data_IF_805014911519
#
_entry.id   IF_805014911519
#
_cell.length_a   1.000
_cell.length_b   1.000
_cell.length_c   1.000
_cell.angle_alpha   90.00
_cell.angle_beta   90.00
_cell.angle_gamma   90.00
#
_symmetry.space_group_name_H-M   'P 1'
#
loop_
_entity.id
_entity.type
_entity.pdbx_description
1 polymer ?
#
# COMPACT_ATOMS: atom_id res chain seq x y z
N UNK A 1 1.87 7.16 -43.96
CA UNK A 1 2.27 8.42 -43.00
C UNK A 1 1.35 7.82 -41.96
N UNK A 2 0.75 7.35 -41.33
CA UNK A 2 -0.42 6.90 -40.47
C UNK A 2 0.68 5.99 -39.63
N UNK A 3 1.44 5.01 -40.04
CA UNK A 3 2.51 4.21 -39.18
C UNK A 3 3.60 5.03 -38.70
N UNK A 4 3.91 6.16 -39.18
CA UNK A 4 4.84 7.08 -38.65
C UNK A 4 4.54 7.79 -37.74
N UNK A 5 3.50 7.98 -37.61
CA UNK A 5 2.75 9.20 -36.52
C UNK A 5 2.69 7.86 -35.26
N UNK A 6 1.91 7.01 -35.44
CA UNK A 6 1.68 6.14 -34.50
C UNK A 6 2.88 5.70 -33.96
N UNK A 7 4.65 5.17 -34.11
CA UNK A 7 5.65 4.55 -34.09
C UNK A 7 5.97 6.65 -33.13
N UNK A 8 5.58 7.56 -33.98
CA UNK A 8 6.21 8.80 -32.85
C UNK A 8 5.44 8.90 -32.01
N UNK A 9 3.77 8.29 -31.05
CA UNK A 9 3.40 8.57 -30.14
C UNK A 9 3.81 7.89 -29.33
N UNK A 10 4.39 6.46 -29.80
CA UNK A 10 4.66 5.20 -29.22
C UNK A 10 5.98 5.35 -28.23
N UNK A 11 6.58 5.99 -29.02
CA UNK A 11 7.97 6.83 -28.37
C UNK A 11 7.87 7.86 -27.86
N UNK A 12 7.11 8.62 -27.77
CA UNK A 12 7.25 10.03 -26.78
C UNK A 12 7.18 9.78 -25.01
N UNK A 13 6.74 8.81 -24.55
CA UNK A 13 6.45 8.37 -22.99
C UNK A 13 7.62 7.79 -22.68
N UNK A 14 9.07 7.15 -23.55
CA UNK A 14 9.61 6.43 -23.19
C UNK A 14 10.43 7.16 -22.50
N UNK A 15 10.95 6.69 -21.12
CA UNK A 15 11.95 7.37 -20.13
C UNK A 15 11.91 8.37 -19.52
N UNK A 16 10.68 9.17 -19.60
CA UNK A 16 10.14 9.94 -18.79
C UNK A 16 10.55 10.18 -17.16
N UNK A 17 10.83 11.30 -16.88
CA UNK A 17 11.34 10.72 -15.50
C UNK A 17 10.63 11.89 -14.20
N UNK A 18 10.48 10.89 -12.82
CA UNK A 18 9.88 12.14 -12.29
C UNK A 18 11.15 12.51 -10.53
N UNK A 19 11.91 13.44 -10.79
CA UNK A 19 12.43 13.60 -9.13
C UNK A 19 11.98 13.09 -8.30
N UNK A 20 12.55 12.54 -6.87
CA UNK A 20 12.40 12.29 -5.67
C UNK A 20 13.11 12.73 -4.79
N UNK A 21 14.00 14.21 -5.20
CA UNK A 21 14.77 14.74 -4.11
C UNK A 21 13.79 15.89 -3.25
N UNK A 22 13.97 15.07 -1.78
CA UNK A 22 12.79 15.81 -0.88
C UNK A 22 12.45 17.58 -0.72
N UNK A 23 13.76 18.13 -1.03
CA UNK A 23 13.43 19.74 -1.26
C UNK A 23 12.56 19.94 -2.33
N UNK A 24 12.75 19.38 -3.55
CA UNK A 24 11.52 20.03 -4.44
C UNK A 24 10.02 20.20 -3.75
N UNK A 25 9.62 19.10 -2.59
CA UNK A 25 8.29 18.53 -2.70
C UNK A 25 7.83 19.54 -1.70
N UNK A 26 9.33 20.66 -0.85
CA UNK A 26 9.01 21.76 0.21
C UNK A 26 7.62 22.00 0.34
N UNK A 27 6.95 22.63 0.99
CA UNK A 27 5.69 23.72 1.08
C UNK A 27 4.73 23.53 1.83
N UNK A 28 3.45 23.78 1.61
CA UNK A 28 2.35 23.54 2.50
C UNK A 28 1.78 22.28 2.30
N UNK A 29 1.23 21.62 3.38
CA UNK A 29 0.67 20.65 3.41
C UNK A 29 -0.64 20.36 2.39
N UNK A 30 -1.05 19.77 1.20
CA UNK A 30 -1.84 19.65 0.20
C UNK A 30 -2.78 19.77 0.43
N UNK A 31 -4.19 19.79 0.12
CA UNK A 31 -5.60 19.43 0.40
C UNK A 31 -6.20 18.00 0.81
N UNK A 32 -6.03 17.56 1.64
CA UNK A 32 -6.63 16.05 1.73
C UNK A 32 -7.76 16.15 2.69
N UNK A 33 -8.82 15.13 2.03
CA UNK A 33 -10.12 15.29 2.44
C UNK A 33 -10.33 13.89 3.10
N UNK A 34 -10.77 14.05 4.33
CA UNK A 34 -11.18 12.82 5.21
C UNK A 34 -11.84 11.47 4.35
N UNK A 35 -10.92 10.28 4.84
CA UNK A 35 -11.39 9.06 4.03
C UNK A 35 -12.48 9.13 4.54
N UNK A 36 -13.36 8.15 3.29
CA UNK A 36 -14.75 7.82 3.39
C UNK A 36 -14.91 5.80 2.99
N UNK A 37 -15.55 5.60 3.75
CA UNK A 37 -14.92 3.87 3.62
C UNK A 37 -16.47 4.11 2.77
N UNK A 38 -16.59 3.09 2.03
CA UNK A 38 -17.55 2.81 0.55
C UNK A 38 -18.21 1.38 0.78
N UNK A 39 -17.61 0.71 1.08
CA UNK A 39 -17.82 -0.61 1.35
C UNK A 39 -16.55 -1.87 2.01
N UNK A 40 -16.95 -2.85 1.61
CA UNK A 40 -16.02 -3.96 2.40
C UNK A 40 -15.77 -4.90 1.88
N UNK A 41 -14.85 -6.07 2.64
CA UNK A 41 -14.89 -7.33 2.00
C UNK A 41 -14.16 -8.26 2.57
N UNK A 42 -13.99 -9.50 2.72
CA UNK A 42 -12.83 -10.91 3.76
C UNK A 42 -12.30 -11.50 2.70
N UNK A 43 -11.40 -12.10 2.96
CA UNK A 43 -10.90 -13.01 2.64
C UNK A 43 -10.45 -14.45 3.86
N UNK A 44 -11.01 -15.46 3.51
CA UNK A 44 -10.52 -16.55 4.19
C UNK A 44 -8.97 -16.89 4.08
N UNK A 45 -8.84 -17.89 4.74
CA UNK A 45 -7.64 -18.29 4.78
C UNK A 45 -6.87 -18.77 3.91
N UNK A 46 -7.72 -19.77 3.15
CA UNK A 46 -7.77 -20.38 1.86
C UNK A 46 -7.73 -19.57 0.58
N UNK A 47 -7.94 -17.89 1.16
CA UNK A 47 -7.30 -16.86 0.27
C UNK A 47 -8.71 -16.51 -0.49
N UNK A 48 -10.25 -16.76 -0.29
CA UNK A 48 -11.06 -17.02 -1.07
C UNK A 48 -11.95 -15.78 -0.74
N UNK A 49 -12.96 -15.09 -1.65
CA UNK A 49 -13.65 -13.48 -1.20
C UNK A 49 -14.59 -14.12 -1.00
N UNK A 50 -15.08 -13.25 0.14
CA UNK A 50 -16.56 -12.95 0.91
C UNK A 50 -16.95 -11.40 0.78
N UNK A 51 -18.06 -10.98 0.43
CA UNK A 51 -18.23 -9.69 0.01
C UNK A 51 -18.87 -9.11 1.50
N UNK A 52 -18.24 -9.56 2.59
CA UNK A 52 -18.72 -9.08 3.95
C UNK A 52 -17.83 -8.85 4.66
N UNK A 53 -17.89 -9.01 6.27
CA UNK A 53 -17.07 -8.41 7.17
C UNK A 53 -16.53 -9.18 8.28
N UNK A 54 -17.04 -10.87 7.74
CA UNK A 54 -16.67 -11.60 8.35
C UNK A 54 -15.38 -12.26 9.33
N UNK A 55 -14.24 -11.48 8.73
CA UNK A 55 -12.75 -11.52 9.18
C UNK A 55 -12.47 -9.88 9.92
N UNK A 56 -13.32 -9.10 9.92
CA UNK A 56 -13.36 -8.03 11.09
C UNK A 56 -13.34 -8.55 12.62
N UNK A 57 -11.96 -8.24 12.87
CA UNK A 57 -11.25 -8.40 14.36
C UNK A 57 -11.80 -6.98 15.33
N UNK A 58 -11.95 -7.38 16.50
CA UNK A 58 -12.55 -6.06 17.58
C UNK A 58 -11.31 -6.56 18.17
N UNK A 59 -10.84 -4.86 18.60
CA UNK A 59 -9.92 -4.54 19.64
C UNK A 59 -10.62 -4.61 20.63
N UNK A 60 -9.38 -5.53 21.50
CA UNK A 60 -9.59 -6.47 22.93
C UNK A 60 -8.47 -5.16 23.83
N UNK A 61 -8.76 -4.40 24.65
CA UNK A 61 -7.65 -3.52 25.48
C UNK A 61 -6.67 -4.62 26.37
N UNK A 62 -5.23 -4.37 26.32
CA UNK A 62 -4.48 -4.95 26.72
C UNK A 62 -4.69 -4.64 28.56
N UNK A 63 -4.46 -5.75 29.22
CA UNK A 63 -4.68 -5.71 30.55
C UNK A 63 -3.53 -5.02 31.29
N UNK A 64 -3.81 -3.54 31.08
CA UNK A 64 -2.67 -2.05 31.44
C UNK A 64 -3.46 -1.17 32.04
N UNK A 65 -2.92 -0.24 32.67
CA UNK A 65 -3.08 1.21 32.97
C UNK A 65 -3.42 2.09 31.20
N UNK A 66 -4.57 2.38 31.53
CA UNK A 66 -5.30 2.88 29.77
C UNK A 66 -4.60 4.80 29.72
N UNK A 67 -4.59 5.47 31.04
CA UNK A 67 -3.92 6.43 30.72
C UNK A 67 -2.42 6.70 30.83
N UNK A 68 -1.79 5.56 31.16
CA UNK A 68 -0.34 5.49 30.72
C UNK A 68 -0.14 4.87 29.58
N UNK A 69 -1.28 4.70 28.69
CA UNK A 69 -0.92 4.39 26.92
C UNK A 69 -0.41 5.25 26.28
N UNK A 70 -1.35 6.59 26.48
CA UNK A 70 -0.56 7.48 25.61
C UNK A 70 0.42 8.02 25.99
N UNK A 71 0.98 7.83 27.39
CA UNK A 71 2.53 8.56 27.98
C UNK A 71 3.40 7.87 26.92
N UNK A 72 4.53 8.94 26.98
CA UNK A 72 5.70 9.03 26.59
C UNK A 72 6.57 6.75 26.35
N UNK A 73 6.36 6.84 27.59
CA UNK A 73 6.88 5.65 28.33
C UNK A 73 5.93 4.33 27.48
N UNK A 74 4.63 4.91 27.41
CA UNK A 74 3.89 3.77 27.11
C UNK A 74 3.24 2.67 29.25
N UNK A 75 2.38 2.17 28.61
CA UNK A 75 1.74 1.39 29.70
C UNK A 75 2.64 -0.31 30.04
N UNK A 76 2.60 -0.46 31.05
CA UNK A 76 3.55 -1.81 31.68
C UNK A 76 1.92 -2.55 31.63
N UNK A 77 2.17 -4.14 31.28
CA UNK A 77 1.23 -4.65 31.08
C UNK A 77 0.88 -5.53 32.48
N UNK A 78 -0.04 -6.06 32.95
CA UNK A 78 -0.26 -6.54 33.82
C UNK A 78 0.32 -8.58 33.66
N UNK A 79 0.11 -8.75 32.73
CA UNK A 79 0.87 -9.67 32.15
C UNK A 79 1.64 -9.48 30.90
N UNK A 80 2.83 -9.94 30.61
CA UNK A 80 3.60 -9.83 29.57
C UNK A 80 2.79 -11.21 28.43
N UNK A 81 2.92 -10.46 26.83
CA UNK A 81 2.25 -11.43 26.31
C UNK A 81 3.79 -12.00 25.32
N UNK A 82 3.60 -13.58 25.79
CA UNK A 82 4.73 -14.02 24.69
C UNK A 82 4.67 -14.39 23.61
N UNK A 83 4.91 -13.84 22.78
CA UNK A 83 5.16 -14.34 21.17
C UNK A 83 5.36 -15.08 20.64
N UNK A 84 6.09 -15.73 21.03
CA UNK A 84 6.24 -17.47 21.18
C UNK A 84 5.60 -18.68 21.13
N UNK A 85 4.34 -18.37 22.07
CA UNK A 85 3.45 -19.56 22.46
C UNK A 85 2.56 -19.91 21.15
N UNK A 86 2.47 -21.27 21.35
CA UNK A 86 2.01 -21.82 19.81
C UNK A 86 2.46 -21.55 18.39
N UNK A 87 3.58 -21.18 18.36
CA UNK A 87 3.99 -20.21 17.10
C UNK A 87 3.88 -21.68 16.07
N UNK A 88 3.49 -22.54 16.04
CA UNK A 88 3.23 -23.45 14.99
C UNK A 88 2.14 -23.69 14.43
N UNK A 89 1.43 -22.66 14.78
CA UNK A 89 -0.25 -23.14 13.89
C UNK A 89 -0.49 -22.08 13.07
N UNK A 90 -0.26 -21.43 12.44
CA UNK A 90 0.00 -20.19 11.46
C UNK A 90 0.26 -20.58 9.80
N UNK A 91 -1.06 -20.77 9.41
CA UNK A 91 -1.12 -20.90 7.86
C UNK A 91 -0.01 -19.72 7.08
N UNK A 92 0.57 -19.83 6.38
CA UNK A 92 1.42 -18.66 5.96
C UNK A 92 0.78 -18.50 4.46
N UNK A 93 0.21 -17.28 4.14
CA UNK A 93 0.27 -16.90 3.16
C UNK A 93 1.19 -16.86 1.91
N UNK A 94 0.90 -17.38 0.64
CA UNK A 94 1.74 -17.82 -0.30
C UNK A 94 2.43 -16.66 -0.79
N UNK A 95 3.32 -15.73 -0.14
CA UNK A 95 4.30 -14.68 -0.84
C UNK A 95 5.18 -14.35 -2.08
N UNK A 96 4.99 -15.35 -2.77
CA UNK A 96 5.33 -15.68 -4.19
C UNK A 96 3.72 -15.09 -4.93
N UNK A 97 2.81 -15.87 -4.40
CA UNK A 97 1.62 -15.45 -5.11
C UNK A 97 0.88 -14.26 -5.86
N UNK A 98 1.15 -13.63 -7.31
CA UNK A 98 0.71 -12.35 -7.07
C UNK A 98 -0.88 -12.28 -7.43
N UNK A 99 -1.53 -11.68 -6.76
CA UNK A 99 -2.96 -11.67 -6.55
C UNK A 99 -3.39 -10.26 -7.44
N UNK A 100 -2.27 -9.62 -8.03
CA UNK A 100 -2.62 -7.70 -8.11
C UNK A 100 -3.69 -6.88 -7.57
N UNK A 101 -4.87 -6.51 -8.61
CA UNK A 101 -5.93 -5.65 -7.94
C UNK A 101 -7.10 -7.01 -7.99
N UNK A 102 -6.93 -8.25 -8.08
CA UNK A 102 -8.13 -9.10 -8.07
C UNK A 102 -9.56 -8.93 -7.30
N UNK A 103 -9.05 -8.47 -6.35
CA UNK A 103 -10.10 -9.11 -5.13
C UNK A 103 -10.62 -7.31 -5.04
N UNK A 104 -10.24 -6.32 -5.13
CA UNK A 104 -10.62 -4.99 -5.64
C UNK A 104 -11.61 -5.04 -6.95
N UNK A 105 -11.12 -5.67 -8.04
CA UNK A 105 -12.14 -5.68 -9.20
C UNK A 105 -13.48 -6.61 -9.31
N UNK A 106 -12.89 -7.63 -7.93
CA UNK A 106 -14.71 -8.76 -8.00
C UNK A 106 -15.63 -7.74 -7.00
N UNK A 107 -14.96 -6.61 -6.40
CA UNK A 107 -15.69 -5.87 -5.08
C UNK A 107 -16.22 -4.77 -6.28
N UNK A 108 -15.78 -4.62 -7.49
CA UNK A 108 -16.20 -3.11 -7.88
C UNK A 108 -17.20 -3.88 -8.67
N UNK A 109 -16.98 -5.30 -9.55
CA UNK A 109 -17.89 -5.53 -10.27
C UNK A 109 -19.28 -6.02 -9.61
N UNK A 110 -18.96 -6.19 -8.47
CA UNK A 110 -20.27 -6.72 -7.30
C UNK A 110 -21.27 -5.27 -6.98
N UNK A 111 -20.39 -3.82 -7.03
CA UNK A 111 -20.61 -3.02 -5.97
C UNK A 111 -21.11 -1.43 -7.27
N UNK A 112 -20.89 -1.99 -8.59
CA UNK A 112 -21.33 -1.27 -9.84
C UNK A 112 -22.27 -0.52 -9.61
N UNK A 113 -23.32 -1.06 -9.50
CA UNK A 113 -24.90 -0.58 -9.40
C UNK A 113 -24.79 0.31 -8.53
N UNK A 114 -24.32 0.59 -7.59
CA UNK A 114 -24.33 1.37 -6.10
C UNK A 114 -23.42 3.10 -6.63
N UNK A 115 -22.75 3.10 -8.01
CA UNK A 115 -22.21 4.30 -8.22
C UNK A 115 -22.49 4.41 -9.58
N UNK A 116 -24.16 3.45 -10.84
CA UNK A 116 -24.44 3.66 -11.72
C UNK A 116 -25.19 5.46 -11.82
N UNK A 117 -25.09 6.38 -12.31
CA UNK A 117 -25.67 7.53 -12.42
C UNK A 117 -26.94 7.46 -13.97
N UNK A 118 -28.23 7.43 -13.62
CA UNK A 118 -29.40 7.17 -14.33
C UNK A 118 -28.73 8.21 -15.74
N UNK A 119 -28.44 7.21 -16.99
CA UNK A 119 -28.52 8.48 -18.41
C UNK A 119 -27.19 8.44 -18.51
N UNK A 120 -26.32 8.12 -17.88
CA UNK A 120 -24.73 8.14 -18.57
C UNK A 120 -24.12 6.61 -19.41
N UNK A 121 -23.87 7.23 -20.77
CA UNK A 121 -23.68 5.64 -21.77
C UNK A 121 -22.37 5.58 -21.07
N UNK A 122 -21.16 6.13 -20.24
CA UNK A 122 -20.06 5.63 -20.51
C UNK A 122 -19.25 6.66 -18.84
N UNK A 123 -20.01 5.37 -18.17
CA UNK A 123 -19.93 5.60 -16.34
C UNK A 123 -18.62 4.98 -16.23
N UNK A 124 -17.53 5.66 -15.38
CA UNK A 124 -16.29 4.94 -15.00
C UNK A 124 -16.90 3.88 -13.91
N UNK A 125 -16.52 2.64 -13.42
CA UNK A 125 -16.95 1.64 -12.96
C UNK A 125 -16.70 1.81 -11.47
N UNK A 126 -16.03 2.73 -10.39
CA UNK A 126 -16.15 3.75 -9.64
C UNK A 126 -16.03 4.79 -9.42
N UNK A 127 -16.80 6.27 -8.84
CA UNK A 127 -16.18 7.38 -9.15
C UNK A 127 -15.04 8.30 -8.62
N UNK A 128 -13.90 7.41 -8.83
CA UNK A 128 -12.55 7.49 -8.91
C UNK A 128 -11.85 7.85 -10.10
N UNK A 129 -10.42 8.81 -9.98
CA UNK A 129 -9.51 8.98 -11.01
C UNK A 129 -8.78 8.13 -10.84
N UNK A 130 -8.41 6.92 -9.45
CA UNK A 130 -7.44 6.17 -9.42
C UNK A 130 -8.01 5.07 -8.60
N UNK A 131 -7.41 3.97 -8.73
CA UNK A 131 -7.85 2.67 -7.87
C UNK A 131 -6.59 1.73 -7.75
N UNK A 132 -6.28 1.32 -6.57
CA UNK A 132 -5.52 1.07 -5.78
C UNK A 132 -5.38 0.41 -4.51
N UNK A 133 -4.30 -0.40 -3.91
CA UNK A 133 -4.02 -1.03 -2.68
C UNK A 133 -3.21 0.02 -1.86
N UNK A 134 -3.63 0.27 -0.53
CA UNK A 134 -3.12 1.31 0.19
C UNK A 134 -1.74 1.15 0.19
N UNK A 135 -1.06 0.24 0.02
CA UNK A 135 0.29 -0.42 0.19
C UNK A 135 1.22 0.46 -0.68
N UNK A 136 0.57 0.87 -2.01
CA UNK A 136 1.24 1.56 -3.38
C UNK A 136 1.18 3.09 -2.45
N UNK A 137 0.50 3.77 -2.07
CA UNK A 137 0.30 5.14 -1.45
C UNK A 137 1.33 5.02 -0.60
N UNK A 138 1.33 4.34 0.68
CA UNK A 138 2.87 4.13 1.60
C UNK A 138 4.20 3.91 1.15
N UNK A 139 4.82 3.11 0.13
CA UNK A 139 5.77 3.29 -1.05
C UNK A 139 5.74 4.42 -1.28
N UNK A 140 5.04 4.70 -2.19
CA UNK A 140 4.97 6.32 -2.80
C UNK A 140 5.86 7.39 -1.87
N UNK A 141 4.41 7.47 -0.76
CA UNK A 141 4.48 8.49 0.04
C UNK A 141 6.42 8.42 1.15
N UNK A 142 6.88 7.32 0.69
CA UNK A 142 7.97 7.39 1.57
C UNK A 142 8.91 7.75 0.78
N UNK A 143 9.09 7.66 -0.52
CA UNK A 143 9.84 7.30 -1.69
C UNK A 143 10.93 8.33 -1.24
N UNK A 144 10.52 9.65 -1.03
CA UNK A 144 11.55 10.98 -1.04
C UNK A 144 12.29 11.08 -0.15
N UNK A 145 12.36 9.98 1.20
CA UNK A 145 12.97 9.97 2.39
C UNK A 145 13.61 8.71 2.28
N UNK A 146 13.18 7.78 1.41
CA UNK A 146 14.21 6.22 1.44
C UNK A 146 15.29 6.31 0.86
N UNK A 147 16.34 5.98 1.17
CA UNK A 147 17.82 5.56 0.90
C UNK A 147 18.29 4.84 0.02
N UNK A 148 19.51 4.92 -0.27
CA UNK A 148 20.27 3.46 -1.07
C UNK A 148 20.03 2.58 -0.95
N UNK A 149 19.76 1.97 0.39
CA UNK A 149 19.69 0.46 0.74
C UNK A 149 18.52 -0.40 0.69
N UNK A 150 17.58 1.03 0.32
CA UNK A 150 15.62 0.50 0.29
C UNK A 150 15.72 -0.32 -1.16
N UNK A 151 14.59 -1.13 -0.45
CA UNK A 151 13.96 -1.79 -1.95
C UNK A 151 13.42 -0.98 -2.89
N UNK A 152 13.70 -1.34 -4.58
CA UNK A 152 13.19 -0.65 -5.27
C UNK A 152 11.46 -0.63 -5.25
N UNK A 153 11.04 -0.44 -6.44
CA UNK A 153 9.26 -0.40 -6.15
C UNK A 153 8.85 -0.50 -7.60
N UNK A 154 8.02 -1.21 -8.41
CA UNK A 154 7.89 -1.48 -9.50
C UNK A 154 5.74 -0.88 -9.83
N UNK A 155 5.54 0.09 -10.36
CA UNK A 155 4.17 0.03 -10.46
C UNK A 155 3.81 -0.29 -12.12
N UNK A 156 2.48 -0.69 -12.39
CA UNK A 156 1.79 -1.05 -13.61
C UNK A 156 0.55 0.02 -13.11
N UNK A 157 0.48 0.54 -14.57
CA UNK A 157 -0.84 1.26 -14.44
C UNK A 157 -1.67 1.35 -15.80
N UNK A 158 -2.69 1.14 -15.73
CA UNK A 158 -3.66 1.32 -17.16
C UNK A 158 -4.55 1.92 -17.21
N UNK A 159 -5.15 3.04 -18.10
CA UNK A 159 -6.29 3.12 -17.78
C UNK A 159 -7.39 2.40 -18.65
N UNK A 160 -8.95 2.56 -17.76
CA UNK A 160 -10.04 1.69 -18.40
C UNK A 160 -11.02 2.33 -18.10
N UNK A 161 -12.26 3.31 -18.79
CA UNK A 161 -13.23 3.93 -18.36
C UNK A 161 -13.02 5.57 -17.96
N UNK A 162 -12.06 5.61 -18.36
CA UNK A 162 -11.82 7.18 -17.43
C UNK A 162 -11.02 6.44 -16.02
N UNK A 163 -10.98 5.37 -15.44
CA UNK A 163 -10.17 5.20 -14.26
C UNK A 163 -9.01 4.62 -14.31
N UNK A 164 -7.73 5.44 -13.71
CA UNK A 164 -6.24 4.39 -13.87
C UNK A 164 -6.58 3.68 -12.74
N UNK A 165 -5.96 2.34 -12.69
CA UNK A 165 -5.59 1.31 -12.28
C UNK A 165 -4.61 1.08 -12.10
N UNK A 166 -3.65 1.32 -10.61
CA UNK A 166 -2.24 1.33 -10.31
C UNK A 166 -2.16 -0.14 -9.13
N UNK A 167 -1.30 -1.07 -9.79
CA UNK A 167 -0.81 -2.20 -9.52
C UNK A 167 0.26 -2.38 -8.91
N UNK A 168 0.98 -2.29 -7.45
CA UNK A 168 2.51 -2.17 -7.48
C UNK A 168 2.55 -3.77 -7.44
N UNK A 169 3.96 -3.84 -8.19
CA UNK A 169 4.05 -4.84 -8.55
C UNK A 169 5.37 -5.67 -7.95
N UNK A 170 5.48 -6.88 -7.32
CA UNK A 170 7.07 -7.48 -6.71
C UNK A 170 8.17 -7.27 -7.91
N UNK A 171 9.19 -6.73 -7.56
CA UNK A 171 10.13 -6.65 -8.29
C UNK A 171 11.07 -7.99 -8.25
N UNK A 172 12.00 -8.36 -9.16
CA UNK A 172 12.71 -9.22 -8.73
C UNK A 172 13.86 -8.95 -7.78
N UNK A 173 14.17 -8.32 -7.50
CA UNK A 173 14.77 -8.11 -5.66
C UNK A 173 13.84 -8.23 -4.63
N UNK A 174 12.37 -8.17 -4.57
CA UNK A 174 11.30 -8.70 -4.06
C UNK A 174 11.50 -9.64 -3.68
N UNK A 175 11.42 -10.54 -4.78
CA UNK A 175 11.31 -12.01 -4.75
C UNK A 175 12.46 -12.59 -5.18
N UNK A 176 13.93 -12.59 -4.82
CA UNK A 176 14.95 -12.89 -4.37
C UNK A 176 14.77 -12.68 -2.91
N UNK A 177 14.54 -11.69 -2.42
CA UNK A 177 14.38 -11.13 -0.56
C UNK A 177 13.39 -12.58 0.01
N UNK A 178 12.50 -12.59 -0.50
CA UNK A 178 11.58 -13.62 -0.23
C UNK A 178 12.10 -14.96 -0.21
N UNK A 179 12.85 -15.37 -1.42
CA UNK A 179 13.67 -16.57 -1.34
C UNK A 179 14.60 -17.05 -0.48
N UNK A 180 15.41 -16.08 -0.42
CA UNK A 180 16.57 -15.97 0.63
C UNK A 180 16.58 -15.72 2.32
N UNK A 181 15.46 -15.64 2.48
CA UNK A 181 14.44 -15.31 3.40
C UNK A 181 14.72 -16.32 4.92
N UNK A 182 16.04 -15.83 5.85
CA UNK A 182 16.09 -16.83 6.92
C UNK A 182 15.22 -16.87 7.82
N UNK A 183 15.57 -18.01 9.28
CA UNK A 183 14.73 -18.14 9.93
C UNK A 183 14.48 -16.97 11.15
N UNK A 184 15.03 -15.94 11.29
CA UNK A 184 15.68 -14.77 11.68
C UNK A 184 14.41 -14.03 11.09
N UNK A 185 14.18 -13.82 9.92
CA UNK A 185 13.57 -12.63 9.32
C UNK A 185 11.65 -13.67 9.72
N UNK A 186 11.68 -14.92 9.49
CA UNK A 186 10.58 -15.84 9.57
C UNK A 186 9.69 -15.32 11.00
N UNK A 187 11.09 -15.50 11.75
CA UNK A 187 10.12 -15.05 13.66
C UNK A 187 9.96 -13.86 13.79
N UNK A 188 10.76 -12.83 13.19
CA UNK A 188 9.84 -11.54 13.61
C UNK A 188 8.45 -11.76 13.16
N UNK A 189 8.12 -11.87 12.13
CA UNK A 189 7.40 -12.16 11.22
C UNK A 189 6.38 -12.24 11.72
N UNK A 190 6.40 -13.67 12.15
CA UNK A 190 5.31 -14.42 13.03
C UNK A 190 5.13 -13.94 14.43
N UNK A 191 5.83 -12.99 14.83
CA UNK A 191 5.86 -12.46 16.32
C UNK A 191 5.01 -11.20 16.29
N UNK A 192 4.80 -10.33 14.92
CA UNK A 192 3.67 -9.35 14.29
C UNK A 192 2.64 -10.09 14.58
N UNK A 193 2.26 -11.27 13.49
CA UNK A 193 0.88 -11.90 13.60
C UNK A 193 0.59 -12.45 15.41
N UNK A 194 1.52 -12.96 16.35
CA UNK A 194 1.17 -13.25 17.53
C UNK A 194 1.10 -12.17 18.09
N UNK A 195 1.40 -10.90 17.97
CA UNK A 195 0.73 -9.47 18.80
C UNK A 195 -0.62 -9.63 18.24
N UNK A 196 -0.46 -9.51 17.12
CA UNK A 196 -1.93 -9.07 16.44
C UNK A 196 -3.17 -10.02 17.26
N UNK A 197 -2.96 -11.42 17.40
CA UNK A 197 -4.02 -12.40 17.99
C UNK A 197 -3.93 -12.19 19.52
N UNK A 198 -2.88 -11.29 20.67
CA UNK A 198 -3.27 -10.81 21.65
C UNK A 198 -4.11 -9.96 21.76
N UNK A 199 -4.39 -8.61 20.39
CA UNK A 199 -4.86 -7.51 20.21
C UNK A 199 -5.96 -7.61 20.17
N UNK A 200 -6.62 -8.33 19.21
CA UNK A 200 -7.34 -8.75 18.18
C UNK A 200 -7.93 -9.56 18.20
N UNK A 201 -9.38 -10.18 17.64
CA UNK A 201 -9.74 -11.69 16.83
C UNK A 201 -9.96 -11.55 16.15
N UNK A 202 -9.29 -11.25 15.48
CA UNK A 202 -8.62 -11.27 13.53
C UNK A 202 -7.56 -10.04 13.24
N UNK A 203 -6.89 -10.51 12.65
CA UNK A 203 -5.44 -10.16 11.74
C UNK A 203 -5.58 -8.84 11.12
N UNK A 204 -4.58 -7.86 11.42
CA UNK A 204 -4.20 -6.41 11.29
C UNK A 204 -3.02 -6.35 11.53
N UNK A 205 -1.73 -6.15 10.30
CA UNK A 205 -0.19 -6.13 10.11
C UNK A 205 0.57 -5.07 11.20
N UNK A 206 0.84 -5.92 12.28
CA UNK A 206 1.83 -4.82 12.96
C UNK A 206 3.33 -4.92 13.44
N UNK A 207 4.68 -4.09 13.02
CA UNK A 207 5.89 -4.59 12.62
C UNK A 207 6.28 -4.19 15.05
N UNK A 208 7.14 -5.25 15.20
CA UNK A 208 7.92 -5.28 16.35
C UNK A 208 9.11 -5.07 16.66
N UNK A 209 9.25 -3.88 16.65
CA UNK A 209 10.97 -3.42 17.15
C UNK A 209 11.15 -1.94 16.71
N UNK A 210 11.58 -0.98 17.28
CA UNK A 210 11.56 0.22 16.88
C UNK A 210 12.44 0.61 18.33
N UNK A 211 13.64 0.03 18.94
CA UNK A 211 14.25 0.35 19.84
C UNK A 211 15.60 1.05 19.61
N UNK A 212 15.37 1.58 18.41
CA UNK A 212 16.77 2.45 18.35
C UNK A 212 16.39 3.82 17.56
N UNK A 213 17.42 4.79 17.51
CA UNK A 213 16.68 6.06 16.92
C UNK A 213 16.51 5.74 15.07
N UNK A 214 17.91 4.90 14.87
CA UNK A 214 17.87 4.68 13.43
C UNK A 214 16.49 4.11 12.73
N UNK A 215 16.00 2.90 13.72
CA UNK A 215 14.79 2.50 13.38
C UNK A 215 13.27 3.35 13.26
N UNK A 216 13.31 4.08 14.74
CA UNK A 216 12.02 5.04 14.94
C UNK A 216 11.60 6.08 13.37
N UNK A 217 12.74 6.26 12.59
CA UNK A 217 13.43 7.29 11.15
C UNK A 217 12.34 6.20 10.50
N UNK A 218 12.69 5.43 10.31
CA UNK A 218 12.25 4.78 9.12
C UNK A 218 10.62 4.19 9.14
N UNK A 219 10.43 3.45 10.67
CA UNK A 219 9.43 2.84 10.78
C UNK A 219 7.96 3.66 10.71
N UNK A 220 8.45 4.88 11.63
CA UNK A 220 7.39 5.89 11.91
C UNK A 220 6.86 6.69 11.05
N UNK A 221 7.43 6.42 9.88
CA UNK A 221 7.56 7.25 8.45
C UNK A 221 6.21 6.04 7.52
N UNK A 222 6.52 4.84 7.72
CA UNK A 222 5.63 3.95 7.08
C UNK A 222 4.22 3.57 7.70
N UNK A 223 4.62 3.87 8.76
CA UNK A 223 3.27 3.53 10.00
C UNK A 223 1.99 4.64 9.92
N UNK A 224 2.74 5.92 9.96
CA UNK A 224 1.97 7.11 9.53
C UNK A 224 1.28 7.42 8.09
N UNK A 225 2.13 6.61 7.10
CA UNK A 225 2.03 6.70 6.09
C UNK A 225 0.95 5.82 5.54
N UNK A 226 0.61 4.68 6.24
CA UNK A 226 -0.12 3.49 5.91
C UNK A 226 -1.29 3.94 6.60
N UNK A 227 -1.60 4.61 8.04
CA UNK A 227 -2.64 5.37 8.97
C UNK A 227 -3.15 6.49 8.49
N UNK A 228 -2.64 7.37 8.00
CA UNK A 228 -2.18 8.56 7.89
C UNK A 228 -3.56 8.55 6.39
N UNK A 229 -3.10 7.87 5.50
CA UNK A 229 -3.98 7.69 4.27
C UNK A 229 -5.65 7.08 4.09
N UNK A 230 -5.87 6.46 5.42
CA UNK A 230 -6.88 5.36 4.94
C UNK A 230 -7.47 6.19 6.51
N UNK A 231 -7.18 6.89 7.14
CA UNK A 231 -7.81 7.99 8.35
C UNK A 231 -7.80 7.23 9.49
N UNK A 232 -6.79 6.31 10.22
CA UNK A 232 -6.95 6.00 10.56
C UNK A 232 -6.40 6.29 12.43
N UNK A 233 -7.18 6.87 13.76
CA UNK A 233 -6.26 7.96 14.37
C UNK A 233 -5.20 7.12 15.43
N UNK A 234 -5.13 5.86 15.35
CA UNK A 234 -4.51 5.16 16.37
C UNK A 234 -3.35 4.20 15.77
N UNK A 235 -2.42 3.88 16.24
CA UNK A 235 -0.86 2.89 16.21
C UNK A 235 -1.14 2.16 17.88
N UNK A 236 -1.12 1.08 18.02
CA UNK A 236 -0.33 0.86 18.87
C UNK A 236 0.59 -0.17 18.74
N UNK A 237 1.34 -0.10 20.03
CA UNK A 237 2.85 -0.56 19.82
C UNK A 237 3.02 -1.55 21.03
N UNK A 238 3.58 -2.46 20.83
CA UNK A 238 3.82 -3.71 21.87
C UNK A 238 5.99 -3.39 21.72
N UNK A 239 6.18 -2.98 22.73
CA UNK A 239 7.26 -2.86 23.07
C UNK A 239 7.91 -4.47 23.70
N UNK A 240 8.74 -5.17 22.76
CA UNK A 240 9.24 -6.55 23.48
C UNK A 240 10.73 -6.63 23.50
N UNK A 241 11.12 -7.48 24.19
CA UNK A 241 12.80 -8.01 24.17
C UNK A 241 12.91 -8.79 23.12
N UNK A 242 14.47 -9.61 23.16
CA UNK A 242 14.67 -10.43 22.45
C UNK A 242 14.43 -11.87 22.45
N UNK A 243 13.63 -11.77 23.50
CA UNK A 243 13.41 -13.08 23.73
C UNK A 243 11.81 -13.41 23.65
N UNK A 244 11.01 -12.16 22.53
CA UNK A 244 9.61 -11.97 22.09
C UNK A 244 8.53 -12.14 23.12
N UNK A 245 8.98 -11.47 24.16
CA UNK A 245 7.79 -10.97 25.44
C UNK A 245 7.84 -9.81 25.32
N UNK A 246 6.48 -9.11 24.78
CA UNK A 246 5.98 -8.02 25.18
C UNK A 246 5.80 -7.68 26.70
N UNK A 247 6.04 -6.48 27.31
CA UNK A 247 5.99 -6.06 28.53
C UNK A 247 5.16 -4.38 28.96
N UNK A 248 5.51 -4.39 27.83
CA UNK A 248 5.09 -2.80 27.62
C UNK A 248 4.48 -2.44 26.10
N UNK A 249 3.08 -1.24 25.96
CA UNK A 249 2.35 -1.16 25.05
C UNK A 249 2.43 0.33 25.17
N UNK A 250 2.28 0.86 23.80
CA UNK A 250 2.09 2.38 23.78
C UNK A 250 0.95 2.74 22.44
N UNK A 251 0.12 3.71 23.10
CA UNK A 251 -0.81 3.91 21.97
C UNK A 251 -0.03 5.70 21.18
N UNK A 252 0.11 5.10 19.94
CA UNK A 252 0.64 6.11 19.04
C UNK A 252 -0.25 7.11 18.05
N UNK A 253 -1.01 8.27 18.30
CA UNK A 253 -1.57 9.26 17.67
C UNK A 253 -1.02 9.11 16.33
N UNK A 254 -1.82 8.96 15.13
CA UNK A 254 -1.43 9.23 14.16
C UNK A 254 -1.36 10.53 13.37
N UNK A 255 -2.11 11.81 13.75
CA UNK A 255 -1.95 12.40 13.48
C UNK A 255 -0.53 13.49 13.88
N UNK A 256 -0.24 13.34 14.80
CA UNK A 256 0.98 13.72 15.75
C UNK A 256 2.07 12.70 15.64
N UNK A 257 2.05 11.73 15.14
CA UNK A 257 3.57 10.60 14.70
C UNK A 257 5.08 11.34 14.53
N UNK A 258 4.15 12.28 13.52
CA UNK A 258 5.45 13.22 12.77
C UNK A 258 6.15 13.67 13.64
N UNK A 259 5.67 14.28 14.60
CA UNK A 259 6.47 15.21 15.82
C UNK A 259 7.70 14.06 16.01
N UNK A 260 7.75 12.90 16.24
CA UNK A 260 8.87 12.17 17.18
C UNK A 260 9.68 12.08 15.83
N UNK A 261 9.80 12.46 14.62
CA UNK A 261 10.66 12.29 13.81
C UNK A 261 10.63 13.36 12.60
N UNK A 262 10.37 14.39 13.25
CA UNK A 262 10.53 16.08 12.43
C UNK A 262 11.77 16.50 11.78
N UNK A 263 12.93 15.97 11.98
CA UNK A 263 14.28 15.83 12.08
C UNK A 263 14.40 15.21 10.58
N UNK A 264 13.49 14.00 10.15
CA UNK A 264 13.95 12.76 9.33
C UNK A 264 13.74 13.15 8.19
N UNK A 265 11.77 13.29 8.11
CA UNK A 265 11.03 13.18 7.32
C UNK A 265 9.94 14.49 7.80
N UNK A 266 8.77 15.01 6.64
CA UNK A 266 7.68 15.95 6.96
C UNK A 266 6.78 15.15 5.74
N UNK A 267 5.25 15.37 6.79
CA UNK A 267 4.15 14.73 6.17
C UNK A 267 4.05 15.52 5.08
N UNK A 268 4.21 16.81 4.81
CA UNK A 268 3.98 18.17 3.31
C UNK A 268 4.72 17.17 2.39
N UNK A 269 6.17 16.57 2.67
CA UNK A 269 6.96 16.68 1.85
C UNK A 269 6.93 15.15 1.25
N UNK A 270 6.25 14.30 1.91
CA UNK A 270 5.36 13.31 1.13
C UNK A 270 4.57 13.30 0.64
N UNK A 271 2.97 14.27 1.35
CA UNK A 271 2.26 14.34 -0.01
C UNK A 271 2.06 15.02 -1.00
N UNK A 272 3.00 16.18 -1.09
CA UNK A 272 3.30 16.84 -2.45
C UNK A 272 4.20 16.21 -3.39
N UNK A 273 5.13 15.11 -2.72
CA UNK A 273 5.47 14.16 -3.68
C UNK A 273 4.53 12.94 -4.67
N UNK A 274 3.56 12.86 -3.88
CA UNK A 274 2.41 11.53 -3.93
C UNK A 274 1.90 12.74 -5.04
N UNK A 275 1.10 13.65 -4.28
CA UNK A 275 0.60 14.43 -5.70
C UNK A 275 0.99 15.06 -6.69
N UNK A 276 2.28 15.29 -7.07
CA UNK A 276 3.43 15.14 -7.85
C UNK A 276 3.02 14.23 -8.85
N UNK A 277 3.41 13.04 -7.97
CA UNK A 277 3.22 11.70 -8.84
C UNK A 277 1.65 11.60 -9.53
N UNK A 278 0.81 11.64 -8.66
CA UNK A 278 -0.55 11.28 -9.15
C UNK A 278 -0.52 12.13 -10.11
N UNK A 279 -0.67 13.34 -10.49
CA UNK A 279 -0.45 14.57 -11.61
C UNK A 279 -0.10 13.91 -12.34
N UNK A 280 1.36 13.60 -12.20
CA UNK A 280 2.12 13.05 -13.95
C UNK A 280 1.35 12.24 -14.22
N UNK A 281 1.15 10.85 -13.44
CA UNK A 281 0.65 9.83 -13.91
C UNK A 281 -0.58 9.88 -14.34
N UNK A 282 -1.28 10.61 -14.24
CA UNK A 282 -2.56 11.54 -14.97
C UNK A 282 -2.50 11.82 -16.79
N UNK A 283 -1.15 12.77 -16.07
CA UNK A 283 -0.74 13.38 -17.80
C UNK A 283 -0.14 12.00 -18.45
N UNK A 284 0.36 10.87 -18.14
CA UNK A 284 1.30 10.52 -19.54
C UNK A 284 0.39 8.97 -19.98
N UNK A 285 -0.53 8.54 -18.65
CA UNK A 285 -1.55 7.31 -18.78
C UNK A 285 -2.76 8.10 -19.23
N UNK A 286 -2.43 8.64 -20.55
CA UNK A 286 -3.46 9.09 -21.46
C UNK A 286 -4.76 8.30 -21.75
N UNK A 287 -4.04 7.05 -22.39
CA UNK A 287 -4.45 6.11 -23.52
C UNK A 287 -5.79 5.57 -22.78
N UNK A 288 -7.35 5.68 -23.39
CA UNK A 288 -8.10 4.43 -22.11
C UNK A 288 -8.26 3.03 -23.02
N UNK A 289 -7.56 2.62 -22.90
CA UNK A 289 -7.37 1.17 -23.57
C UNK A 289 -6.60 0.20 -22.15
N UNK A 290 -7.66 -0.96 -21.83
CA UNK A 290 -7.38 -1.93 -21.11
C UNK A 290 -6.31 -2.76 -21.17
N UNK A 291 -5.19 -3.05 -22.38
CA UNK A 291 -4.25 -3.60 -22.87
C UNK A 291 -3.24 -2.74 -23.06
N UNK A 292 -3.11 -1.68 -23.11
CA UNK A 292 -2.14 -0.60 -22.85
C UNK A 292 -2.01 -0.40 -21.08
N UNK A 293 -0.31 -0.60 -20.77
CA UNK A 293 -0.02 -0.71 -19.78
C UNK A 293 1.43 0.37 -19.45
N UNK A 294 1.49 0.78 -18.44
CA UNK A 294 2.86 1.96 -18.54
C UNK A 294 3.21 1.70 -16.86
N UNK A 295 4.85 1.59 -16.84
CA UNK A 295 5.31 1.00 -15.90
C UNK A 295 5.99 2.32 -15.24
N UNK A 296 5.69 2.21 -13.82
CA UNK A 296 6.82 3.13 -13.27
C UNK A 296 7.67 2.50 -12.26
N UNK A 297 8.96 2.56 -12.13
CA UNK A 297 10.14 2.47 -11.40
C UNK A 297 10.81 3.35 -10.73
N UNK A 298 10.87 2.84 -9.65
CA UNK A 298 11.60 3.58 -9.04
C UNK A 298 12.81 3.10 -8.27
N UNK A 299 14.41 3.50 -8.68
CA UNK A 299 15.11 2.32 -8.13
C UNK A 299 16.06 3.35 -7.40
N UNK A 300 16.86 2.46 -6.28
CA UNK A 300 17.91 3.61 -5.34
C UNK A 300 19.18 3.45 -5.90
N UNK A 301 19.75 2.80 -6.73
CA UNK A 301 20.88 2.92 -7.35
C UNK A 301 21.45 3.16 -8.21
N UNK A 302 20.04 4.11 -9.35
CA UNK A 302 19.66 4.86 -9.90
C UNK A 302 20.51 6.37 -9.53
N UNK A 303 21.55 6.97 -10.43
CA UNK A 303 22.15 8.41 -9.92
C UNK A 303 20.71 9.56 -9.74
N UNK A 304 20.60 9.82 -8.61
CA UNK A 304 19.33 11.23 -8.43
C UNK A 304 17.83 10.37 -8.07
N UNK A 305 17.73 8.79 -7.80
CA UNK A 305 17.05 8.58 -7.90
C UNK A 305 15.56 8.81 -8.56
N UNK A 306 15.21 8.95 -10.08
CA UNK A 306 14.14 9.48 -10.55
C UNK A 306 13.20 8.17 -10.18
N UNK A 307 11.70 8.60 -10.43
CA UNK A 307 11.09 7.72 -10.35
C UNK A 307 10.59 7.20 -12.05
N UNK A 308 11.35 6.72 -13.14
CA UNK A 308 11.21 6.38 -14.24
C UNK A 308 9.81 5.75 -14.91
N UNK A 309 9.36 6.62 -15.84
CA UNK A 309 7.84 5.77 -16.54
C UNK A 309 8.29 5.20 -18.01
N UNK A 310 8.05 4.21 -18.20
CA UNK A 310 7.85 3.58 -19.86
C UNK A 310 6.45 2.96 -20.25
N UNK A 311 6.01 3.34 -21.13
CA UNK A 311 4.88 2.54 -22.44
C UNK A 311 5.11 1.35 -22.27
N UNK A 312 4.59 0.11 -22.05
CA UNK A 312 5.30 -1.25 -22.55
C UNK A 312 4.96 -1.39 -24.09
N UNK A 313 5.69 -1.99 -24.92
CA UNK A 313 5.10 -2.63 -25.95
C UNK A 313 5.02 -4.23 -26.03
N UNK A 314 4.90 -4.86 -25.08
CA UNK A 314 4.21 -6.09 -24.90
C UNK A 314 4.27 -6.48 -23.53
N UNK A 315 3.01 -6.11 -22.57
CA UNK A 315 2.42 -5.76 -21.18
C UNK A 315 2.22 -7.79 -20.80
N UNK A 316 1.71 -8.62 -21.77
CA UNK A 316 1.58 -9.86 -21.78
C UNK A 316 3.10 -10.29 -21.50
N UNK A 317 3.62 -10.74 -22.32
CA UNK A 317 4.95 -11.17 -22.41
C UNK A 317 5.63 -10.73 -21.06
N UNK A 318 5.88 -9.72 -20.46
CA UNK A 318 6.09 -8.91 -19.09
C UNK A 318 5.34 -9.45 -18.23
N UNK A 319 4.33 -10.32 -18.18
CA UNK A 319 3.18 -10.15 -17.00
C UNK A 319 2.65 -8.87 -16.35
N UNK A 320 2.72 -7.99 -16.96
CA UNK A 320 2.45 -6.74 -16.49
C UNK A 320 0.89 -6.41 -16.50
N UNK A 321 -0.19 -7.09 -17.17
CA UNK A 321 -1.42 -6.83 -17.52
C UNK A 321 -2.11 -6.27 -15.64
N UNK A 322 -2.70 -5.27 -15.91
CA UNK A 322 -3.20 -4.72 -14.40
C UNK A 322 -4.38 -5.36 -14.19
N UNK A 323 -5.68 -5.39 -15.74
CA UNK A 323 -6.54 -5.25 -15.56
C UNK A 323 -7.27 -7.13 -16.85
N UNK A 324 -7.37 -7.71 -15.44
CA UNK A 324 -8.01 -9.18 -16.03
C UNK A 324 -9.23 -9.07 -16.90
N UNK A 325 -8.98 -9.81 -18.06
CA UNK A 325 -10.05 -10.43 -19.61
C UNK A 325 -11.39 -10.04 -18.32
N UNK A 326 -12.23 -10.72 -18.15
CA UNK A 326 -13.34 -11.42 -17.00
C UNK A 326 -13.67 -9.84 -16.51
N UNK A 327 -12.83 -8.97 -16.46
CA UNK A 327 -13.32 -7.59 -15.61
C UNK A 327 -13.88 -6.65 -16.87
N UNK A 328 -12.86 -6.69 -17.40
CA UNK A 328 -13.31 -6.05 -19.29
C UNK A 328 -14.61 -6.71 -19.84
N UNK A 329 -14.74 -7.78 -20.19
CA UNK A 329 -16.10 -8.59 -19.95
C UNK A 329 -17.68 -7.97 -19.21
N UNK A 330 -17.26 -8.17 -17.77
CA UNK A 330 -18.31 -7.83 -17.04
C UNK A 330 -18.39 -6.46 -17.03
N UNK A 331 -17.64 -5.38 -17.75
CA UNK A 331 -18.28 -4.16 -17.62
C UNK A 331 -18.67 -3.77 -19.26
N UNK A 332 -18.46 -4.68 -20.31
CA UNK A 332 -18.45 -4.56 -21.81
C UNK A 332 -20.29 -5.63 -21.47
N UNK A 333 -20.57 -6.47 -21.10
CA UNK A 333 -21.49 -7.21 -21.35
C UNK A 333 -22.95 -6.71 -20.45
N UNK A 334 -22.59 -5.67 -19.88
CA UNK A 334 -23.96 -4.21 -19.17
C UNK A 334 -24.40 -3.31 -20.75
N UNK A 335 -24.03 -3.28 -21.73
CA UNK A 335 -24.40 -2.50 -22.75
C UNK A 335 -25.33 -3.28 -23.26
N UNK A 336 -25.87 -4.67 -23.15
CA UNK A 336 -27.09 -5.57 -23.79
C UNK A 336 -28.03 -5.63 -23.01
N UNK A 337 -27.97 -4.99 -21.82
CA UNK A 337 -29.29 -5.04 -20.54
C UNK A 337 -29.45 -3.51 -20.48
#
# INVERSE_FOLDING_TARGET
MATRAKKRERDEHVGQRLPTNPQRYNGNFPVFKQPKIIGHFSLSNAREYFPDARNLGYFVAPACDLDEIDGPSGALLSKPMELTFNADATTKKDELLDEGLKHLFRWISLNKSSFAVAGAEHQRPVPANFVCFRGLFTKILATPFEGPRSNPWLIAATKFRGTIYLDLRKTDEDVQAILDRTDVNEKFTRWGYKFEQFLFASETRFDVDASSCIERRFKLLKWWAQQFTVGIPFVHVGWRDGGGRVKRVQRLKTQTMHHQAREFWTPQTCFNFLLSFLRWVKDLVSEDDPRVVYSFRWDPGCPGRPVVCNRLSDPEASKMRVIPEWFVQDLLDQRKT
#
